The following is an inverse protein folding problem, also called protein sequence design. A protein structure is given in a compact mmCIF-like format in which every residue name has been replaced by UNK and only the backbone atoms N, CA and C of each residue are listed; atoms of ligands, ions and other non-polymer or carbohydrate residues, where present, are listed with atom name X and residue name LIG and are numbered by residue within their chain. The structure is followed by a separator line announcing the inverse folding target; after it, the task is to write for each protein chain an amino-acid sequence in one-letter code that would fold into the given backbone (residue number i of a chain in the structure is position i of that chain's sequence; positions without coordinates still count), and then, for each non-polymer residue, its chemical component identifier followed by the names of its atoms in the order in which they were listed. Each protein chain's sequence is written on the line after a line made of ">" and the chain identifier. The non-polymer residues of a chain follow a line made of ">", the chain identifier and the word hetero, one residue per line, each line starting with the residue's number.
data_IF_955653950886
#
_entry.id   IF_955653950886
#
_cell.length_a   1.000
_cell.length_b   1.000
_cell.length_c   1.000
_cell.angle_alpha   90.00
_cell.angle_beta   90.00
_cell.angle_gamma   90.00
#
_symmetry.space_group_name_H-M   'P 1'
#
loop_
_entity.id
_entity.type
_entity.pdbx_description
1 polymer ?
#
# COMPACT_ATOMS: atom_id res chain seq x y z
N UNK A 1 -14.86 -85.46 23.44
CA UNK A 1 -16.30 -86.55 23.01
C UNK A 1 -17.41 -85.27 22.54
N UNK A 2 -18.04 -85.64 21.34
CA UNK A 2 -19.27 -85.13 20.98
C UNK A 2 -18.79 -83.39 21.23
N UNK A 3 -19.39 -82.55 20.36
CA UNK A 3 -19.66 -82.58 18.78
C UNK A 3 -21.32 -81.79 18.89
N UNK A 4 -21.26 -80.66 18.65
CA UNK A 4 -22.56 -80.11 17.53
C UNK A 4 -22.50 -78.61 16.98
N UNK A 5 -22.41 -79.25 15.68
CA UNK A 5 -22.55 -77.51 14.63
C UNK A 5 -23.90 -77.11 14.92
N UNK A 6 -23.95 -76.09 14.88
CA UNK A 6 -25.27 -75.38 14.44
C UNK A 6 -25.20 -74.13 13.40
N UNK A 7 -25.92 -74.06 12.07
CA UNK A 7 -25.76 -72.93 11.36
C UNK A 7 -26.93 -72.25 11.77
N UNK A 8 -26.16 -70.98 11.72
CA UNK A 8 -27.63 -70.05 12.17
C UNK A 8 -27.44 -69.05 10.94
N UNK A 9 -28.24 -68.85 10.46
CA UNK A 9 -28.55 -68.00 9.25
C UNK A 9 -27.85 -66.60 9.45
N UNK A 10 -27.60 -66.18 7.91
CA UNK A 10 -27.34 -65.13 7.80
C UNK A 10 -28.26 -64.26 6.94
N UNK A 11 -28.75 -63.41 7.55
CA UNK A 11 -29.67 -62.14 6.95
C UNK A 11 -29.11 -60.96 6.45
N UNK A 12 -29.20 -61.16 5.32
CA UNK A 12 -28.83 -59.70 4.50
C UNK A 12 -29.94 -58.59 4.90
N UNK A 13 -28.98 -57.47 5.49
CA UNK A 13 -29.74 -56.40 5.84
C UNK A 13 -29.39 -55.18 4.53
N UNK A 14 -29.99 -55.17 3.69
CA UNK A 14 -29.78 -54.50 2.06
C UNK A 14 -29.75 -52.71 3.49
N UNK A 15 -28.77 -52.25 3.58
CA UNK A 15 -28.72 -50.80 3.71
C UNK A 15 -28.48 -50.06 2.94
N UNK A 16 -29.77 -49.08 2.64
CA UNK A 16 -29.98 -47.83 1.91
C UNK A 16 -28.83 -47.31 2.23
N UNK A 17 -27.61 -46.94 1.28
CA UNK A 17 -26.86 -45.85 1.50
C UNK A 17 -27.34 -44.57 0.54
N UNK A 18 -28.14 -43.63 1.68
CA UNK A 18 -28.13 -42.26 1.21
C UNK A 18 -27.00 -41.63 0.81
N UNK A 19 -26.16 -41.93 -0.12
CA UNK A 19 -25.40 -40.38 -0.12
C UNK A 19 -25.94 -39.13 -0.72
N UNK A 20 -25.51 -38.68 1.05
CA UNK A 20 -25.98 -36.84 0.79
C UNK A 20 -24.68 -36.45 0.67
N UNK A 21 -25.39 -36.09 -0.85
CA UNK A 21 -24.54 -34.69 -1.94
C UNK A 21 -24.71 -34.04 -0.77
N UNK A 22 -23.24 -34.17 0.04
CA UNK A 22 -22.93 -32.49 0.59
C UNK A 22 -21.85 -31.42 -0.94
N UNK A 23 -22.61 -30.58 -0.84
CA UNK A 23 -22.27 -29.52 -1.59
C UNK A 23 -20.88 -28.93 -0.54
N UNK A 24 -20.01 -29.38 -0.43
CA UNK A 24 -18.91 -28.98 -0.09
C UNK A 24 -18.76 -27.29 -0.62
N UNK A 25 -19.31 -26.70 0.24
CA UNK A 25 -19.16 -24.93 -0.44
C UNK A 25 -17.70 -25.09 -0.67
N UNK A 26 -17.63 -24.00 -1.62
CA UNK A 26 -15.97 -23.64 -1.92
C UNK A 26 -16.01 -22.50 -1.20
N UNK A 27 -14.85 -23.16 0.19
CA UNK A 27 -14.71 -21.59 1.02
C UNK A 27 -13.58 -20.78 0.09
N UNK A 28 -14.39 -19.40 -0.02
CA UNK A 28 -13.08 -17.97 -0.45
C UNK A 28 -12.01 -18.32 -0.06
N UNK A 29 -11.07 -17.90 -0.98
CA UNK A 29 -9.89 -18.76 -0.98
C UNK A 29 -9.01 -17.10 -1.79
N UNK A 30 -8.02 -16.83 -0.53
CA UNK A 30 -6.92 -15.51 -0.94
C UNK A 30 -6.09 -16.61 -0.73
N UNK A 31 -4.37 -16.68 -1.70
CA UNK A 31 -3.43 -17.13 -1.92
C UNK A 31 -2.08 -15.99 -1.85
N UNK A 32 -1.30 -16.39 -0.70
CA UNK A 32 -0.21 -15.54 -1.49
C UNK A 32 0.44 -15.70 -3.07
N UNK A 33 0.93 -14.95 -3.65
CA UNK A 33 2.00 -15.36 -4.64
C UNK A 33 2.99 -16.15 -4.86
N UNK A 34 2.82 -17.10 -5.34
CA UNK A 34 3.99 -18.00 -5.39
C UNK A 34 4.91 -18.47 -6.19
N UNK A 35 4.35 -17.34 -7.56
CA UNK A 35 5.77 -17.28 -8.37
C UNK A 35 6.82 -16.83 -8.48
N UNK A 36 7.79 -17.53 -8.72
CA UNK A 36 9.56 -17.23 -8.50
C UNK A 36 10.16 -16.21 -9.36
N UNK A 37 10.80 -15.06 -9.36
CA UNK A 37 11.36 -14.18 -10.14
C UNK A 37 10.92 -13.06 -10.12
N UNK A 38 11.33 -12.38 -10.82
CA UNK A 38 11.29 -10.57 -11.37
C UNK A 38 9.90 -11.09 -11.83
N UNK A 39 8.59 -9.59 -11.85
CA UNK A 39 7.79 -9.27 -12.47
C UNK A 39 7.15 -8.20 -11.78
N UNK A 40 6.13 -7.71 -12.47
CA UNK A 40 5.56 -6.69 -12.59
C UNK A 40 4.05 -7.14 -12.49
N UNK A 41 2.91 -6.57 -11.60
CA UNK A 41 1.61 -6.55 -11.53
C UNK A 41 1.27 -4.91 -11.98
N UNK A 42 0.59 -5.02 -13.34
CA UNK A 42 0.09 -3.48 -13.64
C UNK A 42 -0.86 -3.69 -14.28
N UNK A 43 -1.62 -2.30 -14.63
CA UNK A 43 -2.69 -2.28 -15.30
C UNK A 43 -2.54 -0.36 -16.28
N UNK A 44 -3.58 0.01 -17.13
CA UNK A 44 -3.33 0.81 -17.79
C UNK A 44 -3.83 2.01 -16.75
N UNK A 45 -4.18 2.03 -15.72
CA UNK A 45 -4.43 3.11 -14.43
C UNK A 45 -4.27 2.24 -13.30
N UNK A 46 -4.63 3.06 -12.29
CA UNK A 46 -4.93 2.24 -10.91
C UNK A 46 -5.91 1.54 -10.54
N UNK A 47 -6.95 1.88 -11.01
CA UNK A 47 -7.96 1.01 -10.84
C UNK A 47 -8.12 -0.38 -11.53
N UNK A 48 -7.44 -0.69 -12.71
CA UNK A 48 -6.81 -1.87 -13.47
C UNK A 48 -5.65 -2.39 -12.75
N UNK A 49 -4.44 -1.85 -12.43
CA UNK A 49 -3.61 -2.87 -11.00
C UNK A 49 -4.48 -3.06 -10.05
N UNK A 50 -5.40 -2.06 -9.22
CA UNK A 50 -5.84 -3.02 -8.49
C UNK A 50 -6.79 -4.12 -8.72
N UNK A 51 -7.61 -4.75 -9.99
CA UNK A 51 -7.88 -5.66 -10.60
C UNK A 51 -6.79 -6.48 -10.82
N UNK A 52 -5.85 -6.14 -11.06
CA UNK A 52 -4.95 -7.43 -11.53
C UNK A 52 -4.48 -8.18 -10.19
N UNK A 53 -3.69 -7.06 -9.04
CA UNK A 53 -3.54 -7.43 -8.00
C UNK A 53 -4.52 -8.50 -7.08
N UNK A 54 -5.79 -8.32 -7.27
CA UNK A 54 -7.22 -8.78 -7.06
C UNK A 54 -6.95 -10.45 -7.45
N UNK A 55 -6.66 -10.38 -8.98
CA UNK A 55 -6.74 -11.62 -9.82
C UNK A 55 -5.43 -12.19 -9.08
N UNK A 56 -4.49 -12.01 -8.78
CA UNK A 56 -3.31 -12.37 -8.74
C UNK A 56 -3.82 -13.65 -7.10
N UNK A 57 -4.47 -13.00 -6.62
CA UNK A 57 -4.30 -13.40 -5.50
C UNK A 57 -5.47 -14.11 -4.53
N UNK A 58 -7.29 -13.84 -5.26
CA UNK A 58 -7.91 -13.91 -4.79
C UNK A 58 -9.09 -14.89 -6.06
N UNK A 59 -9.73 -16.04 -5.67
CA UNK A 59 -10.22 -16.80 -5.95
C UNK A 59 -11.83 -16.78 -5.99
N UNK A 60 -12.97 -16.83 -6.85
CA UNK A 60 -14.05 -17.09 -6.59
C UNK A 60 -14.73 -18.15 -5.75
N UNK A 61 -15.45 -17.92 -5.08
CA UNK A 61 -16.45 -16.89 -4.78
C UNK A 61 -15.62 -16.13 -3.61
N UNK A 62 -15.79 -14.75 -3.35
CA UNK A 62 -15.14 -14.13 -2.12
C UNK A 62 -16.51 -13.98 -0.79
N UNK A 63 -15.60 -13.90 0.33
CA UNK A 63 -16.90 -13.52 1.45
C UNK A 63 -17.15 -12.21 1.31
N UNK A 64 -15.61 -11.52 1.82
CA UNK A 64 -16.01 -9.69 1.43
C UNK A 64 -14.43 -9.66 0.51
N UNK A 65 -15.17 -8.61 -0.38
CA UNK A 65 -14.44 -7.60 -0.98
C UNK A 65 -13.94 -6.00 -0.56
N UNK A 66 -13.36 -5.07 -0.02
CA UNK A 66 -13.14 -4.18 0.09
C UNK A 66 -12.90 -3.27 -0.90
N UNK A 67 -13.71 -2.08 -1.24
CA UNK A 67 -13.64 -0.93 -2.00
C UNK A 67 -13.20 0.07 -1.39
N UNK A 68 -11.88 1.26 -1.80
CA UNK A 68 -11.88 2.63 -1.28
C UNK A 68 -11.48 3.39 -2.46
N UNK A 69 -11.12 4.72 -2.38
CA UNK A 69 -11.51 5.59 -3.55
C UNK A 69 -10.28 5.59 -4.03
N UNK A 70 -9.63 5.34 -5.09
CA UNK A 70 -8.69 5.81 -5.96
C UNK A 70 -8.10 7.27 -5.97
N UNK A 71 -8.79 8.38 -6.07
CA UNK A 71 -8.26 9.63 -6.20
C UNK A 71 -8.15 10.49 -4.65
N UNK A 72 -8.97 9.55 -3.51
CA UNK A 72 -8.70 10.19 -2.26
C UNK A 72 -7.76 9.16 -1.03
N UNK A 73 -6.52 9.41 -1.03
CA UNK A 73 -6.32 8.17 -0.03
C UNK A 73 -6.42 8.31 1.29
N UNK A 74 -6.69 9.16 2.02
CA UNK A 74 -6.77 9.64 3.63
C UNK A 74 -7.54 8.42 4.30
N UNK A 75 -8.95 7.92 3.37
CA UNK A 75 -10.02 7.53 4.11
C UNK A 75 -9.07 5.44 4.05
N UNK A 76 -8.69 5.36 3.29
CA UNK A 76 -8.03 4.42 2.51
C UNK A 76 -6.89 3.62 3.37
N UNK A 77 -5.82 4.66 3.78
CA UNK A 77 -4.30 4.24 4.13
C UNK A 77 -4.62 3.12 5.13
N UNK A 78 -5.88 2.69 6.18
CA UNK A 78 -5.68 1.79 6.99
C UNK A 78 -6.37 0.54 6.55
N UNK A 79 -6.85 0.44 5.37
CA UNK A 79 -7.75 -0.32 4.26
C UNK A 79 -7.12 -1.49 4.23
N UNK A 80 -5.90 -1.06 3.61
CA UNK A 80 -5.09 -2.72 3.53
C UNK A 80 -4.44 -3.80 4.67
N UNK A 81 -4.76 -3.02 5.99
CA UNK A 81 -4.22 -4.10 6.98
C UNK A 81 -5.82 -4.68 7.16
N UNK A 82 -6.75 -3.97 7.11
CA UNK A 82 -8.10 -4.38 7.13
C UNK A 82 -8.66 -5.43 6.41
N UNK A 83 -8.06 -5.38 5.00
CA UNK A 83 -9.09 -6.43 4.39
C UNK A 83 -7.69 -7.14 3.81
N UNK A 84 -6.33 -7.33 4.50
CA UNK A 84 -5.53 -8.79 4.53
C UNK A 84 -6.14 -9.18 5.93
N UNK A 85 -6.33 -8.73 7.50
CA UNK A 85 -6.93 -10.00 7.91
C UNK A 85 -8.32 -10.31 7.64
N UNK A 86 -9.16 -9.84 6.92
CA UNK A 86 -10.45 -10.11 6.06
C UNK A 86 -9.84 -11.41 5.08
N UNK A 87 -8.79 -11.26 4.77
CA UNK A 87 -8.46 -12.31 3.81
C UNK A 87 -9.14 -11.78 2.43
N UNK A 88 -9.13 -10.50 2.04
CA UNK A 88 -10.07 -10.33 0.88
C UNK A 88 -8.88 -9.14 0.41
N UNK A 89 -9.47 -8.85 -1.33
CA UNK A 89 -8.85 -7.76 -1.90
C UNK A 89 -9.07 -7.05 -1.71
N UNK A 90 -8.61 -5.82 -1.61
CA UNK A 90 -8.92 -3.88 -1.95
C UNK A 90 -8.92 -4.07 -3.66
N UNK A 91 -9.59 -3.26 -3.81
CA UNK A 91 -10.19 -2.46 -5.05
C UNK A 91 -10.69 -1.30 -5.58
N UNK A 92 -9.86 -0.33 -6.03
CA UNK A 92 -10.38 0.55 -6.19
C UNK A 92 -11.25 1.21 -7.03
N UNK A 93 -12.06 2.72 -6.90
CA UNK A 93 -12.80 3.71 -7.96
C UNK A 93 -13.05 4.70 -7.38
N UNK A 94 -13.41 5.44 -8.59
CA UNK A 94 -13.76 7.12 -8.83
C UNK A 94 -14.65 7.50 -7.44
N UNK A 95 -14.74 8.31 -7.33
CA UNK A 95 -15.28 9.03 -6.00
C UNK A 95 -17.05 9.14 -6.58
N UNK A 96 -17.17 8.98 -8.13
CA UNK A 96 -18.41 9.41 -8.65
C UNK A 96 -18.72 8.30 -9.52
N UNK A 97 -17.74 7.16 -9.51
CA UNK A 97 -18.09 6.09 -11.06
C UNK A 97 -16.82 5.12 -10.55
N UNK A 98 -18.14 3.68 -10.76
CA UNK A 98 -17.06 2.25 -11.08
C UNK A 98 -16.62 2.33 -12.74
N UNK A 99 -15.44 2.15 -12.74
CA UNK A 99 -14.91 1.84 -13.61
C UNK A 99 -15.07 0.18 -14.50
N UNK A 100 -15.33 -0.53 -15.89
CA UNK A 100 -16.04 -1.47 -16.42
C UNK A 100 -15.33 -2.92 -15.70
N UNK A 101 -14.06 -2.30 -15.92
CA UNK A 101 -12.93 -3.53 -15.60
C UNK A 101 -13.38 -3.98 -13.78
N UNK A 102 -13.35 -3.05 -12.99
CA UNK A 102 -13.57 -3.30 -11.23
C UNK A 102 -14.97 -4.31 -11.19
N UNK A 103 -16.03 -3.99 -12.10
CA UNK A 103 -17.22 -4.54 -12.33
C UNK A 103 -17.06 -5.52 -12.59
N UNK A 104 -16.15 -5.95 -13.45
CA UNK A 104 -16.27 -7.15 -14.29
C UNK A 104 -15.17 -8.20 -13.06
N UNK A 105 -14.33 -7.47 -12.29
CA UNK A 105 -13.63 -7.94 -11.59
C UNK A 105 -14.47 -8.22 -10.04
N UNK A 106 -15.03 -7.82 -9.77
CA UNK A 106 -16.36 -7.83 -8.71
C UNK A 106 -17.10 -9.17 -9.14
N UNK A 107 -17.84 -8.50 -10.89
CA UNK A 107 -18.88 -10.39 -10.96
C UNK A 107 -18.06 -11.62 -11.09
N UNK A 108 -16.58 -11.01 -11.06
CA UNK A 108 -15.72 -12.72 -11.86
C UNK A 108 -15.86 -13.30 -9.67
N UNK A 109 -15.23 -11.95 -8.89
CA UNK A 109 -15.51 -12.88 -7.20
C UNK A 109 -16.58 -12.90 -6.38
N UNK A 110 -17.77 -12.84 -7.16
CA UNK A 110 -19.18 -13.35 -6.73
C UNK A 110 -19.02 -13.01 -5.58
N UNK A 111 -18.81 -11.79 -4.91
CA UNK A 111 -18.64 -11.38 -3.43
C UNK A 111 -19.93 -11.20 -2.47
N UNK A 112 -20.03 -12.01 -1.16
CA UNK A 112 -21.34 -11.89 -0.72
C UNK A 112 -21.79 -10.91 0.27
N UNK A 113 -20.38 -9.58 0.52
CA UNK A 113 -20.28 -8.63 1.21
C UNK A 113 -19.05 -7.68 0.10
N UNK A 114 -19.61 -6.32 0.42
CA UNK A 114 -18.61 -5.24 -0.08
C UNK A 114 -18.48 -4.08 0.96
N UNK A 115 -17.47 -4.01 1.28
CA UNK A 115 -17.03 -3.13 2.39
C UNK A 115 -16.55 -1.80 1.40
N UNK A 116 -17.34 -0.26 1.75
CA UNK A 116 -16.76 0.44 1.42
C UNK A 116 -16.28 1.57 2.53
N UNK A 117 -15.27 1.54 2.11
CA UNK A 117 -14.26 2.30 3.04
C UNK A 117 -14.44 3.94 2.53
N UNK A 118 -14.28 4.73 3.93
CA UNK A 118 -14.63 6.01 3.79
C UNK A 118 -16.21 6.69 3.05
N UNK A 119 -16.23 7.95 3.38
CA UNK A 119 -17.82 8.31 3.72
C UNK A 119 -18.09 8.52 2.28
N UNK A 120 -18.99 9.44 2.16
CA UNK A 120 -19.89 9.58 0.72
C UNK A 120 -19.22 10.52 -0.20
N UNK A 121 -18.21 11.37 0.00
CA UNK A 121 -17.17 12.22 -0.37
C UNK A 121 -15.70 11.57 -1.17
N UNK A 122 -15.83 10.49 -0.49
CA UNK A 122 -14.50 9.52 -1.20
C UNK A 122 -15.26 8.83 -2.02
N UNK A 123 -16.49 7.72 -1.54
CA UNK A 123 -16.94 6.78 -2.58
C UNK A 123 -18.71 6.76 -2.26
N UNK A 124 -19.57 7.83 -3.49
CA UNK A 124 -20.57 8.25 -3.35
C UNK A 124 -21.86 7.28 -3.20
N UNK A 125 -23.06 8.00 -3.24
CA UNK A 125 -24.19 6.30 -2.77
C UNK A 125 -24.29 6.15 -4.01
N UNK A 126 -24.34 7.07 -4.88
CA UNK A 126 -24.87 6.02 -6.37
C UNK A 126 -23.39 4.62 -6.81
N UNK A 127 -22.11 5.51 -6.77
CA UNK A 127 -21.23 4.08 -6.63
C UNK A 127 -21.91 2.77 -5.48
N UNK A 128 -21.88 3.29 -4.23
CA UNK A 128 -22.75 2.34 -3.53
C UNK A 128 -23.64 1.33 -4.07
N UNK A 129 -24.50 2.05 -4.94
CA UNK A 129 -26.10 1.92 -5.63
C UNK A 129 -25.68 0.72 -6.81
N UNK A 130 -24.54 1.15 -7.50
CA UNK A 130 -23.81 0.57 -8.49
C UNK A 130 -22.97 -1.12 -8.40
N UNK A 131 -22.34 -1.08 -7.43
CA UNK A 131 -21.35 -1.71 -7.21
C UNK A 131 -23.19 -3.23 -6.07
N UNK A 132 -24.01 -2.37 -5.70
CA UNK A 132 -25.20 -3.47 -5.09
C UNK A 132 -25.82 -4.47 -6.39
N UNK A 133 -26.06 -3.40 -7.21
CA UNK A 133 -26.78 -3.77 -8.40
C UNK A 133 -26.06 -4.75 -9.57
N UNK A 134 -24.77 -4.45 -9.65
CA UNK A 134 -23.85 -5.28 -10.44
C UNK A 134 -23.59 -6.30 -9.64
N UNK A 135 -23.77 -6.47 -8.45
CA UNK A 135 -22.71 -8.09 -8.01
C UNK A 135 -24.32 -8.57 -7.19
N UNK A 136 -25.05 -7.95 -6.02
CA UNK A 136 -26.28 -8.36 -5.53
C UNK A 136 -25.57 -8.38 -3.98
N UNK A 137 -24.25 -7.89 -3.80
CA UNK A 137 -24.10 -8.30 -2.54
C UNK A 137 -24.34 -7.82 -2.09
N UNK A 138 -24.46 -7.54 -0.35
CA UNK A 138 -24.63 -6.84 0.76
C UNK A 138 -22.92 -5.69 0.63
N UNK A 139 -24.10 -4.50 1.15
CA UNK A 139 -22.81 -3.10 0.91
C UNK A 139 -22.37 -2.30 2.44
N UNK A 140 -21.51 -2.76 3.22
CA UNK A 140 -21.56 -2.27 4.30
C UNK A 140 -20.59 -1.10 4.46
N UNK A 141 -20.74 0.27 4.64
CA UNK A 141 -19.87 1.35 4.64
C UNK A 141 -19.27 1.57 6.43
N UNK A 142 -17.69 1.39 5.90
CA UNK A 142 -17.08 1.97 6.95
C UNK A 142 -16.43 3.41 6.87
N UNK A 143 -16.61 4.61 7.71
CA UNK A 143 -16.80 5.72 7.64
C UNK A 143 -16.98 6.04 9.05
N UNK A 144 -16.13 6.82 9.51
CA UNK A 144 -15.96 7.57 10.61
C UNK A 144 -16.03 9.81 10.65
N UNK A 145 -16.35 10.45 11.05
CA UNK A 145 -16.33 12.05 10.99
C UNK A 145 -15.50 12.37 9.93
N UNK A 146 -13.89 11.89 10.23
CA UNK A 146 -12.36 12.36 9.29
C UNK A 146 -11.82 10.68 9.32
N UNK A 147 -10.64 10.98 8.71
CA UNK A 147 -9.86 9.43 8.24
C UNK A 147 -9.10 8.92 9.66
N UNK A 148 -9.39 9.72 11.07
CA UNK A 148 -9.12 9.19 12.14
C UNK A 148 -9.68 8.36 12.41
N UNK A 149 -11.40 8.59 12.70
CA UNK A 149 -11.87 7.73 12.97
C UNK A 149 -12.47 6.63 12.08
N UNK A 150 -12.08 6.61 10.69
CA UNK A 150 -12.18 5.92 9.84
C UNK A 150 -11.31 4.96 10.22
N UNK A 151 -9.52 4.94 10.34
CA UNK A 151 -9.32 4.12 10.66
C UNK A 151 -9.02 3.21 11.88
N UNK A 152 -9.51 3.80 12.69
CA UNK A 152 -10.10 2.96 14.30
C UNK A 152 -11.11 2.11 13.46
N UNK A 153 -12.03 2.41 12.96
CA UNK A 153 -13.22 1.22 12.86
C UNK A 153 -12.72 0.29 11.94
N UNK A 154 -11.76 0.88 10.87
CA UNK A 154 -11.16 -0.73 10.21
C UNK A 154 -10.31 -1.06 10.51
N UNK A 155 -9.66 -0.99 12.29
CA UNK A 155 -9.19 -1.48 13.41
C UNK A 155 -10.52 -2.27 14.39
N UNK A 156 -11.81 -2.53 14.15
CA UNK A 156 -12.47 -3.62 14.84
C UNK A 156 -12.03 -5.10 14.56
N UNK A 157 -11.91 -5.66 15.79
CA UNK A 157 -11.84 -6.82 15.78
C UNK A 157 -10.69 -7.13 15.91
N UNK A 158 -9.61 -5.98 15.85
CA UNK A 158 -7.59 -6.15 16.82
C UNK A 158 -8.23 -6.49 17.90
N UNK A 159 -7.51 -7.50 18.50
CA UNK A 159 -7.90 -7.31 20.13
C UNK A 159 -6.32 -8.07 20.58
N UNK A 160 -5.76 -7.59 21.58
CA UNK A 160 -4.50 -7.95 22.13
C UNK A 160 -3.08 -7.39 21.55
N UNK A 161 -3.44 -6.67 20.67
CA UNK A 161 -1.99 -6.65 19.71
C UNK A 161 -0.91 -6.31 20.09
N UNK A 162 0.24 -7.31 19.81
CA UNK A 162 1.57 -7.18 20.17
C UNK A 162 2.04 -5.72 19.90
N UNK A 163 2.22 -5.35 18.43
CA UNK A 163 2.14 -3.98 18.20
C UNK A 163 1.30 -3.59 17.34
N UNK A 164 0.75 -1.81 17.14
CA UNK A 164 0.31 -1.17 16.75
C UNK A 164 1.53 0.12 15.97
N UNK A 165 0.93 0.36 14.74
CA UNK A 165 1.52 0.85 13.66
C UNK A 165 0.95 2.16 13.50
N UNK A 166 1.70 3.54 14.59
CA UNK A 166 1.20 5.30 14.23
C UNK A 166 1.90 5.61 13.26
N UNK A 167 0.99 6.24 12.29
CA UNK A 167 1.52 7.36 11.07
C UNK A 167 0.95 8.41 10.71
N UNK A 168 1.19 9.28 9.88
CA UNK A 168 0.70 10.11 9.71
C UNK A 168 -0.80 10.28 8.58
N UNK A 169 -1.60 10.95 8.77
CA UNK A 169 -2.99 10.45 8.50
C UNK A 169 -2.78 11.77 7.56
N UNK A 170 -1.94 12.50 7.57
CA UNK A 170 -1.40 13.96 6.33
C UNK A 170 -0.46 13.64 5.01
N UNK A 171 0.06 12.36 5.51
CA UNK A 171 1.24 12.19 4.69
C UNK A 171 0.78 10.36 4.01
N UNK A 172 0.94 10.30 2.76
CA UNK A 172 0.83 8.64 2.53
C UNK A 172 2.06 7.75 2.62
N UNK A 173 3.20 8.63 2.51
CA UNK A 173 4.34 7.56 2.37
C UNK A 173 4.58 6.91 3.27
N UNK A 174 5.10 7.41 4.56
CA UNK A 174 5.35 6.56 5.26
C UNK A 174 4.19 5.35 5.72
N UNK A 175 2.67 5.49 5.60
CA UNK A 175 1.66 4.67 6.02
C UNK A 175 1.68 3.66 4.85
N UNK A 176 1.66 3.84 3.62
CA UNK A 176 1.93 2.52 2.49
C UNK A 176 2.79 1.58 3.21
N UNK A 177 4.20 1.71 3.89
CA UNK A 177 5.21 1.11 4.25
C UNK A 177 4.46 0.15 5.40
N UNK A 178 3.68 0.70 6.59
CA UNK A 178 3.34 0.74 7.62
C UNK A 178 2.02 -0.38 7.44
N UNK A 179 1.56 -0.39 6.03
CA UNK A 179 0.28 -0.79 6.13
C UNK A 179 0.62 -2.59 5.49
N UNK A 180 1.49 -3.05 4.89
CA UNK A 180 2.50 -4.11 5.28
C UNK A 180 2.50 -4.96 6.46
N UNK A 181 3.74 -3.95 7.08
CA UNK A 181 3.87 -4.37 8.68
C UNK A 181 2.92 -4.65 9.75
N UNK A 182 1.38 -3.67 9.97
CA UNK A 182 0.95 -3.94 10.71
C UNK A 182 0.03 -5.31 10.10
N UNK A 183 -0.16 -5.18 8.99
CA UNK A 183 -0.88 -6.47 8.25
C UNK A 183 0.47 -7.71 8.50
N UNK A 184 0.78 -8.16 8.27
CA UNK A 184 1.84 -8.49 9.05
C UNK A 184 2.11 -9.29 10.80
N UNK A 185 2.07 -8.07 11.53
CA UNK A 185 1.95 -7.84 12.93
C UNK A 185 0.29 -8.69 13.31
N UNK A 186 -0.49 -8.40 12.38
CA UNK A 186 -2.01 -9.29 12.43
C UNK A 186 -2.65 -8.04 13.10
N UNK A 187 -2.18 -6.80 13.22
CA UNK A 187 -2.62 -5.47 13.75
C UNK A 187 -3.48 -4.41 12.61
N UNK A 188 -3.52 -3.05 13.37
CA UNK A 188 -4.38 -1.79 12.53
C UNK A 188 -3.36 -0.95 12.58
N UNK A 189 -3.30 -0.03 11.65
CA UNK A 189 -2.60 1.67 11.49
C UNK A 189 -3.51 1.85 12.32
N UNK A 190 -2.94 3.22 13.63
CA UNK A 190 -3.45 4.18 13.56
C UNK A 190 -3.30 5.46 13.36
N UNK A 191 -3.39 6.60 13.02
CA UNK A 191 -3.40 7.81 12.44
C UNK A 191 -3.33 8.76 13.18
N UNK A 192 -2.40 9.61 12.99
CA UNK A 192 -2.06 10.60 13.61
C UNK A 192 -1.73 12.21 12.53
N UNK A 193 -2.22 13.49 13.44
CA UNK A 193 -1.54 14.35 12.62
C UNK A 193 -0.25 14.79 12.95
N UNK A 194 0.76 15.74 11.96
CA UNK A 194 1.74 16.19 12.61
C UNK A 194 1.87 16.45 14.19
N UNK A 195 1.29 17.69 14.00
CA UNK A 195 1.11 18.61 15.41
C UNK A 195 0.13 17.96 16.55
N UNK A 196 -0.80 16.89 16.26
CA UNK A 196 -1.57 16.59 17.39
C UNK A 196 -1.86 15.29 17.46
N UNK A 197 -2.26 14.49 18.32
CA UNK A 197 -2.96 13.26 18.29
C UNK A 197 -4.26 13.05 18.51
N UNK A 198 -5.28 13.03 17.41
CA UNK A 198 -6.51 13.06 17.72
C UNK A 198 -7.23 12.20 18.69
N UNK A 199 -8.15 12.76 19.59
CA UNK A 199 -8.59 12.45 20.44
C UNK A 199 -8.99 10.63 20.81
N UNK A 200 -9.67 10.18 19.02
CA UNK A 200 -10.19 8.66 18.82
C UNK A 200 -8.84 8.13 18.40
N UNK A 201 -7.75 8.29 17.84
CA UNK A 201 -6.92 7.61 17.99
C UNK A 201 -5.81 7.61 19.33
N UNK A 202 -5.48 8.49 20.33
CA UNK A 202 -5.31 8.37 21.77
C UNK A 202 -5.90 7.16 22.87
N UNK A 203 -7.40 7.49 22.33
CA UNK A 203 -8.68 6.45 22.62
C UNK A 203 -8.28 4.95 22.63
N UNK A 204 -8.29 4.66 21.03
CA UNK A 204 -7.34 3.15 20.71
C UNK A 204 -6.49 2.93 21.19
N UNK A 205 -5.65 3.27 21.44
CA UNK A 205 -4.18 3.00 22.01
C UNK A 205 -4.60 2.76 23.49
N UNK A 206 -5.60 3.62 24.20
CA UNK A 206 -5.99 3.59 25.94
C UNK A 206 -6.21 1.77 25.69
N UNK A 207 -7.45 1.91 24.57
CA UNK A 207 -7.67 0.84 24.11
C UNK A 207 -7.44 -0.71 24.24
N UNK A 208 -6.67 -0.95 23.25
CA UNK A 208 -6.14 -1.78 22.77
C UNK A 208 -4.69 -1.62 23.51
N UNK A 209 -4.29 -1.33 24.31
CA UNK A 209 -3.13 -1.51 25.77
C UNK A 209 -2.27 -2.26 25.03
N UNK A 210 -1.51 -2.15 23.76
CA UNK A 210 -0.30 -2.78 22.98
C UNK A 210 0.71 -3.17 23.74
N UNK A 211 1.71 -3.80 23.62
CA UNK A 211 2.88 -4.36 24.00
C UNK A 211 3.96 -3.45 23.18
N UNK A 212 4.07 -2.88 22.32
CA UNK A 212 4.66 -2.32 21.43
C UNK A 212 3.51 -0.93 20.29
N UNK A 213 4.33 -0.07 20.13
CA UNK A 213 3.98 1.06 19.55
C UNK A 213 4.95 1.14 18.35
N UNK A 214 5.02 1.45 17.64
CA UNK A 214 5.83 1.98 16.25
C UNK A 214 5.24 2.95 15.72
N UNK A 215 5.91 3.96 15.74
CA UNK A 215 5.57 5.24 15.14
C UNK A 215 6.89 5.80 13.94
N UNK A 216 5.66 5.34 12.84
CA UNK A 216 6.29 5.51 11.38
C UNK A 216 6.53 6.61 10.70
N UNK A 217 8.02 7.28 10.55
CA UNK A 217 7.79 8.23 9.66
C UNK A 217 8.71 9.51 10.98
N UNK A 218 9.36 10.05 10.56
CA UNK A 218 10.32 11.51 10.61
C UNK A 218 9.50 12.51 11.77
N UNK A 219 10.07 13.16 12.23
CA UNK A 219 9.86 14.71 12.95
C UNK A 219 8.84 15.55 11.66
N UNK A 220 9.41 15.62 10.36
CA UNK A 220 8.41 16.01 9.56
C UNK A 220 6.97 15.45 9.22
N UNK A 221 7.14 14.49 9.43
CA UNK A 221 5.50 13.88 8.96
C UNK A 221 4.70 13.41 10.61
N UNK A 222 5.75 13.55 12.11
CA UNK A 222 4.79 13.68 13.04
C UNK A 222 5.91 13.97 14.17
N UNK A 223 5.48 15.02 14.56
CA UNK A 223 6.30 16.03 15.30
C UNK A 223 6.94 15.63 17.07
N UNK A 224 8.16 15.67 17.06
CA UNK A 224 8.32 15.42 18.95
C UNK A 224 7.34 15.10 19.55
N UNK A 225 6.78 16.60 20.41
CA UNK A 225 5.52 16.95 20.73
C UNK A 225 4.27 15.30 20.54
N UNK A 226 4.15 15.38 19.29
CA UNK A 226 3.17 14.15 19.13
C UNK A 226 3.48 13.22 19.25
N UNK A 227 4.14 12.66 19.44
CA UNK A 227 5.48 11.20 19.44
C UNK A 227 5.32 11.08 21.13
N UNK A 228 5.68 11.89 21.83
CA UNK A 228 5.13 12.07 23.79
C UNK A 228 3.67 11.91 23.70
N UNK A 229 2.79 11.94 22.94
CA UNK A 229 1.21 12.51 23.10
C UNK A 229 1.07 10.82 23.14
N UNK A 230 1.76 10.44 22.21
CA UNK A 230 1.33 8.51 21.44
C UNK A 230 2.01 8.14 23.05
N UNK A 231 3.30 7.94 23.36
CA UNK A 231 4.01 7.75 24.59
C UNK A 231 2.62 8.14 25.68
N UNK A 232 2.09 8.71 26.39
CA UNK A 232 1.55 9.39 27.24
C UNK A 232 0.34 8.25 26.92
N UNK A 233 -0.69 8.18 25.75
CA UNK A 233 -1.70 7.44 25.07
C UNK A 233 -1.56 5.94 25.26
N UNK A 234 -0.02 5.37 25.32
CA UNK A 234 0.17 3.90 25.58
C UNK A 234 1.44 3.84 26.97
N UNK A 235 1.12 4.25 28.10
CA UNK A 235 2.02 3.95 29.26
C UNK A 235 2.51 2.77 29.06
N UNK A 236 1.76 1.52 28.81
CA UNK A 236 2.88 0.61 29.52
C UNK A 236 3.26 -0.40 28.11
N UNK A 237 3.69 0.56 26.74
CA UNK A 237 4.11 0.17 25.34
C UNK A 237 5.51 0.51 25.31
N UNK A 238 5.94 -0.22 24.99
CA UNK A 238 7.55 0.14 24.50
C UNK A 238 7.38 1.05 22.64
N UNK A 239 7.46 1.79 23.39
CA UNK A 239 7.26 3.18 21.81
C UNK A 239 7.98 3.44 21.06
N UNK A 240 8.19 3.30 20.07
CA UNK A 240 10.00 3.51 18.98
C UNK A 240 9.49 4.21 17.98
N UNK A 241 10.43 4.91 17.75
CA UNK A 241 10.35 5.76 16.48
C UNK A 241 11.00 4.95 14.88
N UNK A 242 9.89 4.68 14.08
CA UNK A 242 10.79 4.11 12.74
C UNK A 242 10.69 5.18 11.57
N UNK A 243 11.68 5.65 11.27
CA UNK A 243 12.40 6.50 10.45
C UNK A 243 13.65 6.40 9.36
N UNK A 244 13.40 6.93 8.30
CA UNK A 244 14.55 7.16 7.69
C UNK A 244 15.06 8.83 7.01
N UNK A 245 15.67 9.21 6.55
CA UNK A 245 15.98 10.60 5.93
C UNK A 245 15.00 10.68 5.14
N UNK A 246 14.38 9.74 4.22
CA UNK A 246 13.20 10.63 3.23
C UNK A 246 12.28 8.91 3.02
N UNK A 247 11.18 8.84 2.52
CA UNK A 247 10.08 7.95 2.71
C UNK A 247 10.38 6.65 2.03
N UNK A 248 11.84 6.43 1.00
CA UNK A 248 12.44 5.44 1.02
C UNK A 248 13.16 4.88 1.99
N UNK A 249 13.96 5.76 2.81
CA UNK A 249 14.33 5.12 4.21
C UNK A 249 13.71 4.68 4.99
N UNK A 250 12.40 5.12 5.20
CA UNK A 250 11.76 4.94 6.22
C UNK A 250 10.90 3.88 5.51
N UNK A 251 10.84 3.30 4.90
CA UNK A 251 9.81 2.11 4.13
C UNK A 251 11.09 0.43 4.46
N UNK A 252 12.19 1.29 3.84
CA UNK A 252 13.83 0.27 4.36
C UNK A 252 13.47 -0.04 5.49
N UNK A 253 13.37 1.33 6.43
CA UNK A 253 13.45 0.65 7.92
C UNK A 253 12.05 0.13 8.51
N UNK A 254 11.28 0.39 8.12
CA UNK A 254 9.72 -0.36 8.45
C UNK A 254 10.33 -1.64 8.32
N UNK A 255 10.65 -2.24 6.74
CA UNK A 255 10.97 -3.56 6.63
C UNK A 255 12.12 -3.97 6.81
N UNK A 256 13.15 -3.43 7.73
CA UNK A 256 14.38 -4.06 8.31
C UNK A 256 13.80 -4.55 9.64
N UNK A 257 12.81 -3.71 10.04
CA UNK A 257 12.30 -4.00 11.96
C UNK A 257 11.34 -5.11 11.54
N UNK A 258 10.66 -5.12 10.96
CA UNK A 258 9.46 -6.62 10.40
C UNK A 258 10.18 -7.60 10.09
N UNK A 259 10.64 -7.87 9.64
CA UNK A 259 11.54 -8.96 8.53
C UNK A 259 12.71 -8.73 9.16
N UNK A 260 13.17 -8.72 10.36
CA UNK A 260 14.87 -8.61 10.49
C UNK A 260 15.69 -10.12 9.58
N UNK A 261 15.31 -11.18 9.51
CA UNK A 261 15.59 -12.30 8.75
C UNK A 261 15.53 -12.63 7.29
N UNK A 262 14.88 -11.57 7.18
CA UNK A 262 14.76 -11.47 5.73
C UNK A 262 13.15 -12.15 4.97
N UNK A 263 12.77 -11.70 3.70
CA UNK A 263 11.63 -12.02 3.33
C UNK A 263 11.33 -12.95 1.70
N UNK A 264 11.22 -13.61 1.80
CA UNK A 264 11.29 -14.92 0.47
C UNK A 264 10.41 -14.30 -0.69
N UNK A 265 9.91 -12.87 -0.31
CA UNK A 265 9.26 -11.99 -1.50
C UNK A 265 9.51 -10.57 -1.55
N UNK A 266 9.43 -9.82 -2.01
CA UNK A 266 9.77 -8.33 -1.67
C UNK A 266 8.60 -7.64 -2.80
N UNK A 267 7.95 -7.16 -2.11
CA UNK A 267 7.11 -5.85 -3.25
C UNK A 267 7.46 -4.60 -3.31
N UNK A 268 7.44 -3.98 -4.65
CA UNK A 268 8.24 -2.26 -4.83
C UNK A 268 6.69 -1.18 -5.57
N UNK A 269 6.72 -0.39 -4.68
CA UNK A 269 6.02 0.62 -5.55
C UNK A 269 6.59 1.95 -5.52
N UNK A 270 5.71 2.91 -6.00
CA UNK A 270 5.82 4.26 -6.04
C UNK A 270 5.33 4.96 -4.56
N UNK A 271 6.85 5.09 -4.75
CA UNK A 271 7.15 6.63 -3.40
C UNK A 271 6.26 7.94 -3.79
N UNK A 272 5.86 8.15 -5.07
CA UNK A 272 5.43 9.28 -5.56
C UNK A 272 3.74 9.41 -5.23
N UNK A 273 3.26 8.03 -5.90
CA UNK A 273 1.82 7.69 -6.01
C UNK A 273 1.49 6.83 -4.68
N UNK A 274 0.23 6.71 -4.39
CA UNK A 274 -0.36 5.71 -3.30
C UNK A 274 -1.11 4.33 -4.21
N UNK A 275 -1.60 4.41 -4.68
CA UNK A 275 -2.76 3.79 -5.11
C UNK A 275 -2.14 2.16 -5.50
N UNK A 276 -1.13 2.42 -6.04
CA UNK A 276 -0.82 0.80 -6.74
C UNK A 276 -0.23 -0.07 -4.87
N UNK A 277 0.44 0.66 -4.63
CA UNK A 277 0.64 0.05 -2.83
C UNK A 277 0.10 -0.07 -2.07
N UNK A 278 -1.37 0.96 -1.87
CA UNK A 278 -2.47 0.92 -0.94
C UNK A 278 -3.31 -0.51 -1.54
N UNK A 279 -3.36 -0.94 -3.12
CA UNK A 279 -4.17 -1.99 -3.32
C UNK A 279 -3.10 -3.43 -3.25
N UNK A 280 -2.35 -3.05 -3.36
CA UNK A 280 -1.05 -3.93 -3.05
C UNK A 280 -0.87 -4.73 -1.59
N UNK A 281 -1.57 -3.57 -0.62
CA UNK A 281 -1.25 -3.99 0.70
C UNK A 281 -1.63 -6.05 1.00
N UNK A 282 -2.89 -5.98 0.70
CA UNK A 282 -3.21 -6.74 0.81
C UNK A 282 -2.49 -8.58 0.34
N UNK A 283 -2.32 -8.35 -1.10
CA UNK A 283 -0.73 -9.31 -1.53
C UNK A 283 0.03 -9.39 -0.97
N UNK A 284 0.85 -8.29 -0.18
CA UNK A 284 1.96 -8.34 0.34
C UNK A 284 2.12 -8.83 1.71
N UNK A 285 0.58 -8.91 2.25
CA UNK A 285 0.49 -9.37 3.73
C UNK A 285 0.49 -10.64 3.55
N UNK A 286 -0.53 -11.38 2.69
CA UNK A 286 -0.46 -12.61 2.04
C UNK A 286 0.43 -13.52 2.05
N UNK A 287 1.98 -12.96 1.08
CA UNK A 287 3.29 -13.30 0.95
C UNK A 287 4.21 -13.10 2.04
N UNK A 288 3.46 -12.52 3.14
CA UNK A 288 3.96 -12.11 3.97
C UNK A 288 5.83 -11.48 4.18
N UNK A 289 5.34 -10.38 3.05
CA UNK A 289 6.13 -9.15 2.55
C UNK A 289 6.13 -8.05 2.43
N UNK A 290 7.39 -7.26 3.13
CA UNK A 290 7.33 -5.67 2.86
C UNK A 290 7.10 -5.08 1.61
N UNK A 291 6.53 -4.02 1.79
CA UNK A 291 6.71 -3.11 0.80
C UNK A 291 7.85 -1.90 0.80
N UNK A 292 8.92 -1.85 -0.57
CA UNK A 292 9.66 -1.23 -0.45
C UNK A 292 9.07 -0.42 -1.59
N UNK A 293 9.47 1.62 -0.96
CA UNK A 293 9.27 2.57 -2.34
C UNK A 293 10.40 2.74 -2.80
N UNK A 294 9.71 3.44 -4.17
CA UNK A 294 11.17 3.14 -5.47
C UNK A 294 10.63 4.59 -6.01
N UNK A 295 11.36 5.24 -6.79
CA UNK A 295 10.79 6.20 -7.91
C UNK A 295 11.01 5.43 -9.22
N UNK A 296 10.22 6.35 -10.49
CA UNK A 296 9.64 5.93 -11.68
C UNK A 296 10.91 5.56 -12.48
N UNK A 297 11.98 6.27 -12.03
CA UNK A 297 13.75 5.85 -12.91
C UNK A 297 14.32 5.62 -12.13
N UNK A 298 14.53 4.72 -11.32
CA UNK A 298 15.88 4.17 -10.28
C UNK A 298 14.63 3.80 -8.91
N UNK A 299 15.41 2.48 -8.72
CA UNK A 299 15.97 2.58 -7.37
C UNK A 299 16.10 3.22 -6.18
N UNK A 300 16.32 4.44 -5.15
CA UNK A 300 16.94 5.01 -4.32
C UNK A 300 18.08 3.68 -3.66
N UNK A 301 19.08 4.17 -2.90
CA UNK A 301 20.28 3.49 -2.29
C UNK A 301 19.66 2.97 -0.96
N UNK A 302 18.56 3.45 0.23
CA UNK A 302 18.08 3.08 0.83
C UNK A 302 17.38 1.50 0.75
N UNK A 303 16.15 1.68 -1.07
CA UNK A 303 15.34 0.96 -1.54
C UNK A 303 16.74 -0.47 -1.45
N UNK A 304 17.55 -0.05 -2.47
CA UNK A 304 18.44 -1.32 -2.88
C UNK A 304 19.06 -2.07 -1.75
N UNK A 305 19.51 -1.93 -0.67
CA UNK A 305 20.27 -1.55 0.53
C UNK A 305 19.62 -2.57 1.14
N UNK A 306 17.72 -2.22 1.48
CA UNK A 306 16.84 -2.75 2.14
C UNK A 306 16.29 -4.43 1.54
N UNK A 307 16.39 -4.13 -0.11
CA UNK A 307 16.56 -5.27 -1.00
C UNK A 307 17.58 -6.41 -0.44
N UNK A 308 19.07 -6.27 -0.58
CA UNK A 308 20.01 -6.75 -0.43
C UNK A 308 20.11 -7.05 1.28
N UNK A 309 19.51 -6.46 1.93
CA UNK A 309 19.85 -7.21 3.59
C UNK A 309 18.62 -8.17 3.62
N UNK A 310 17.38 -7.42 3.31
CA UNK A 310 15.94 -8.66 3.40
C UNK A 310 16.53 -9.77 2.46
N UNK A 311 17.39 -9.83 1.20
CA UNK A 311 17.33 -11.04 0.05
C UNK A 311 15.99 -11.75 -0.50
N UNK A 312 15.75 -11.63 -1.68
CA UNK A 312 14.76 -12.42 -1.93
C UNK A 312 15.21 -13.43 -3.27
N UNK A 313 14.35 -13.93 -3.42
CA UNK A 313 13.75 -14.88 -4.84
C UNK A 313 12.88 -13.95 -5.79
N UNK A 314 12.14 -13.43 -4.95
CA UNK A 314 10.78 -13.27 -5.67
C UNK A 314 10.86 -11.67 -5.48
N UNK A 315 10.61 -10.91 -6.47
CA UNK A 315 10.17 -9.15 -6.32
C UNK A 315 9.39 -8.88 -7.84
N UNK A 316 8.61 -8.19 -6.81
CA UNK A 316 6.66 -7.85 -7.58
C UNK A 316 7.15 -6.38 -7.62
N UNK A 317 6.82 -5.81 -9.03
CA UNK A 317 6.68 -4.25 -8.55
C UNK A 317 5.36 -4.02 -9.10
N UNK A 318 4.48 -3.12 -8.46
CA UNK A 318 3.05 -2.61 -8.45
C UNK A 318 3.27 -1.53 -9.27
N UNK A 319 2.11 -1.48 -9.67
CA UNK A 319 2.01 -0.59 -11.12
C UNK A 319 2.64 -0.50 -12.70
N UNK A 320 2.61 0.66 -12.84
CA UNK A 320 3.40 1.03 -14.33
C UNK A 320 4.52 1.88 -14.08
N UNK A 321 5.08 2.63 -15.43
CA UNK A 321 5.79 3.79 -15.30
C UNK A 321 5.88 4.29 -13.80
N UNK A 322 5.23 4.55 -12.84
CA UNK A 322 5.04 5.33 -11.89
C UNK A 322 6.39 4.91 -10.39
N UNK A 323 6.59 3.19 -11.49
CA UNK A 323 7.52 2.77 -10.25
C UNK A 323 9.01 2.02 -11.07
N UNK A 324 9.83 2.18 -11.06
CA UNK A 324 10.97 1.38 -11.36
C UNK A 324 10.80 -0.05 -11.38
N UNK A 325 11.62 -0.91 -12.12
CA UNK A 325 11.14 -2.07 -12.68
C UNK A 325 12.54 -2.88 -12.35
N UNK A 326 12.77 -3.62 -11.73
CA UNK A 326 14.00 -4.70 -11.57
C UNK A 326 13.96 -5.92 -12.78
N UNK A 327 14.67 -5.83 -13.66
CA UNK A 327 14.45 -6.48 -14.98
C UNK A 327 15.52 -7.66 -14.61
N UNK A 328 16.73 -7.34 -13.89
CA UNK A 328 17.80 -8.05 -13.41
C UNK A 328 18.15 -8.99 -12.17
N UNK A 329 18.20 -10.41 -12.26
CA UNK A 329 18.69 -10.96 -10.99
C UNK A 329 20.43 -10.43 -10.51
N UNK A 330 20.96 -10.06 -12.02
CA UNK A 330 22.40 -9.64 -11.80
C UNK A 330 22.38 -8.79 -10.87
N UNK A 331 23.81 -9.01 -9.29
CA UNK A 331 23.76 -7.53 -8.96
C UNK A 331 23.63 -6.36 -9.17
N UNK A 332 23.49 -5.12 -9.16
CA UNK A 332 23.57 -4.05 -9.92
C UNK A 332 24.65 -3.72 -9.38
N UNK A 333 25.53 -3.30 -10.07
CA UNK A 333 26.93 -2.88 -9.55
C UNK A 333 27.17 -1.39 -8.42
N UNK A 334 27.61 -1.90 -7.08
CA UNK A 334 27.27 -1.47 -5.88
C UNK A 334 28.41 0.25 -6.54
N UNK A 335 27.23 1.08 -7.39
CA UNK A 335 27.65 2.51 -7.66
C UNK A 335 28.33 2.77 -6.14
N UNK A 336 29.63 2.42 -5.90
CA UNK A 336 30.66 3.20 -4.53
C UNK A 336 29.86 4.76 -4.29
N UNK A 337 29.60 4.89 -3.20
CA UNK A 337 29.25 6.55 -2.70
C UNK A 337 29.60 7.62 -4.15
N UNK A 338 28.49 7.95 -4.49
CA UNK A 338 28.90 8.87 -5.63
C UNK A 338 30.42 9.75 -5.39
N UNK A 339 31.66 9.84 -6.01
CA UNK A 339 32.51 10.40 -5.76
C UNK A 339 31.68 11.87 -5.63
N UNK A 340 32.88 12.46 -4.35
CA UNK A 340 32.21 13.47 -3.80
C UNK A 340 32.13 14.53 -5.41
N UNK A 341 31.63 15.40 -5.51
CA UNK A 341 31.38 16.47 -6.44
C UNK A 341 32.94 16.86 -6.63
N UNK A 342 34.10 16.73 -7.28
CA UNK A 342 35.03 17.36 -7.84
C UNK A 342 34.09 18.94 -8.63
N UNK A 343 34.87 19.88 -7.48
CA UNK A 343 34.56 21.14 -7.67
C UNK A 343 34.42 21.60 -9.25
N UNK A 344 32.92 22.41 -8.78
CA UNK A 344 33.31 23.68 -9.66
C UNK A 344 32.18 22.90 -11.52
N UNK A 345 31.09 23.07 -11.23
CA UNK A 345 29.92 23.58 -11.71
C UNK A 345 29.89 25.40 -10.98
N UNK A 346 29.74 26.02 -11.32
CA UNK A 346 29.44 27.10 -10.97
C UNK A 346 28.04 27.67 -10.24
N UNK A 347 27.72 27.10 -9.16
CA UNK A 347 25.85 27.39 -8.92
C UNK A 347 25.25 28.34 -9.79
N UNK A 348 23.88 27.67 -10.76
CA UNK A 348 23.46 28.80 -11.32
C UNK A 348 22.65 29.48 -11.16
N UNK A 349 22.70 30.56 -11.99
CA UNK A 349 22.20 32.15 -11.42
C UNK A 349 20.37 31.62 -9.86
N UNK A 350 20.96 32.95 -8.88
CA UNK A 350 20.45 32.83 -8.07
C UNK A 350 18.73 33.29 -8.09
N UNK A 351 17.29 32.82 -7.95
CA UNK A 351 16.27 33.15 -8.32
C UNK A 351 16.32 34.80 -8.01
N UNK A 352 16.81 35.39 -7.45
CA UNK A 352 16.91 36.88 -7.35
C UNK A 352 17.69 37.80 -8.26
N UNK A 353 18.90 36.79 -9.45
CA UNK A 353 19.48 37.39 -10.28
C UNK A 353 18.38 37.54 -11.18
N UNK A 354 18.68 38.29 -12.58
CA UNK A 354 18.51 38.89 -13.79
C UNK A 354 18.68 37.44 -14.52
N UNK A 355 17.86 36.46 -14.19
CA UNK A 355 18.05 34.95 -14.87
C UNK A 355 17.46 35.14 -16.82
N UNK A 356 18.59 34.95 -17.46
CA UNK A 356 17.76 34.13 -18.76
C UNK A 356 18.52 33.19 -19.44
N UNK A 357 18.16 33.22 -20.63
CA UNK A 357 18.59 31.99 -21.62
C UNK A 357 19.93 32.11 -21.51
N UNK A 358 20.91 32.86 -21.76
CA UNK A 358 21.96 33.25 -21.70
C UNK A 358 22.72 32.80 -20.26
N UNK A 359 22.37 32.90 -19.39
CA UNK A 359 22.85 32.57 -18.04
C UNK A 359 22.84 30.59 -17.79
N UNK A 360 22.91 29.94 -19.07
CA UNK A 360 22.60 28.65 -18.91
C UNK A 360 23.43 27.94 -20.19
N UNK A 361 23.89 26.99 -20.29
CA UNK A 361 25.39 26.27 -20.89
C UNK A 361 24.33 25.67 -22.05
N UNK A 362 23.26 24.87 -21.51
CA UNK A 362 22.57 23.99 -22.39
C UNK A 362 20.76 24.04 -22.26
N UNK A 363 20.32 23.72 -22.80
CA UNK A 363 18.36 23.99 -22.49
C UNK A 363 18.27 23.11 -21.64
N UNK A 364 18.86 21.63 -21.47
CA UNK A 364 18.81 20.69 -20.19
C UNK A 364 18.95 21.27 -18.65
N UNK A 365 20.02 22.33 -18.59
CA UNK A 365 20.29 22.93 -17.80
C UNK A 365 19.54 24.00 -16.98
N UNK A 366 18.91 24.60 -18.26
CA UNK A 366 17.70 25.90 -18.05
C UNK A 366 16.62 24.80 -17.75
N UNK A 367 16.33 23.75 -18.20
CA UNK A 367 14.96 23.42 -17.92
C UNK A 367 15.13 23.01 -16.16
N UNK A 368 15.77 22.14 -16.02
CA UNK A 368 16.19 22.04 -14.47
C UNK A 368 15.99 22.81 -13.86
N UNK A 369 16.97 23.83 -13.96
CA UNK A 369 16.62 25.14 -13.27
C UNK A 369 15.35 25.76 -12.95
N UNK A 370 14.91 26.37 -13.82
CA UNK A 370 13.04 26.32 -13.95
C UNK A 370 12.41 25.72 -13.29
N UNK A 371 12.34 24.31 -13.18
CA UNK A 371 11.00 23.24 -12.77
C UNK A 371 11.75 23.05 -11.51
N UNK A 372 12.96 23.57 -11.04
CA UNK A 372 13.56 23.37 -9.40
C UNK A 372 13.03 24.56 -8.61
N UNK A 373 13.00 25.30 -9.27
CA UNK A 373 11.96 26.83 -8.43
C UNK A 373 10.53 26.18 -8.93
N UNK A 374 9.97 25.42 -9.50
CA UNK A 374 8.33 25.60 -9.40
C UNK A 374 7.66 26.29 -10.49
N UNK A 375 8.53 26.75 -11.55
CA UNK A 375 7.78 27.43 -12.63
C UNK A 375 7.05 26.57 -13.56
N UNK A 376 6.64 26.87 -14.40
CA UNK A 376 6.02 26.61 -14.75
C UNK A 376 4.74 27.84 -16.36
N UNK A 377 4.58 27.29 -17.66
CA UNK A 377 4.18 27.76 -18.48
C UNK A 377 3.21 29.12 -18.14
N UNK A 378 2.34 28.79 -17.09
CA UNK A 378 1.64 29.98 -16.61
C UNK A 378 2.17 31.10 -15.24
N UNK A 379 3.77 30.38 -15.32
CA UNK A 379 4.38 31.35 -13.76
C UNK A 379 5.99 30.91 -14.10
N UNK A 380 6.01 31.69 -15.21
CA UNK A 380 7.43 31.92 -15.25
C UNK A 380 8.15 33.29 -15.48
N UNK A 381 8.40 34.41 -14.33
CA UNK A 381 8.60 35.63 -13.97
C UNK A 381 9.96 35.70 -14.83
N UNK A 382 10.94 34.72 -15.53
CA UNK A 382 12.16 35.27 -16.43
C UNK A 382 12.28 35.03 -17.95
N UNK A 383 10.63 34.60 -18.35
CA UNK A 383 10.46 34.85 -19.31
C UNK A 383 11.28 33.83 -19.90
N UNK A 384 11.74 32.40 -19.34
CA UNK A 384 12.49 31.45 -20.54
C UNK A 384 11.73 30.60 -20.97
N UNK A 385 10.39 30.46 -20.95
CA UNK A 385 9.59 29.81 -22.17
C UNK A 385 8.40 30.69 -23.07
N UNK A 386 9.12 31.09 -23.64
CA UNK A 386 8.90 32.25 -24.65
C UNK A 386 7.88 32.01 -25.45
N UNK A 387 7.21 30.73 -25.42
CA UNK A 387 6.16 30.22 -26.28
C UNK A 387 4.89 29.93 -25.26
N UNK A 388 5.67 29.38 -24.33
CA UNK A 388 4.09 28.91 -23.16
C UNK A 388 4.08 27.30 -23.48
N UNK A 389 4.77 26.55 -24.19
CA UNK A 389 4.96 24.50 -24.33
C UNK A 389 5.87 24.38 -22.79
N UNK A 390 6.08 25.04 -22.36
CA UNK A 390 7.10 24.59 -20.95
C UNK A 390 8.11 24.04 -21.20
N UNK A 391 9.09 24.44 -22.53
CA UNK A 391 9.97 23.84 -22.51
C UNK A 391 10.72 25.33 -22.95
N UNK A 392 11.73 25.50 -21.80
CA UNK A 392 12.64 26.54 -21.70
C UNK A 392 14.04 27.01 -22.20
N UNK A 393 14.30 28.30 -23.20
CA UNK A 393 15.66 27.92 -23.73
C UNK A 393 15.85 26.96 -25.08
N UNK A 394 14.82 27.08 -25.69
CA UNK A 394 15.23 26.27 -26.63
C UNK A 394 16.13 26.52 -27.83
N UNK A 395 16.50 27.32 -27.62
CA UNK A 395 17.51 27.61 -28.36
C UNK A 395 18.98 27.71 -28.20
N UNK A 396 19.43 27.26 -26.84
CA UNK A 396 20.41 26.38 -26.19
C UNK A 396 20.88 25.49 -27.02
N UNK A 397 22.07 24.62 -27.14
CA UNK A 397 22.23 23.12 -27.03
C UNK A 397 21.76 22.24 -26.57
N UNK A 398 21.09 21.32 -26.41
CA UNK A 398 20.45 19.76 -25.84
C UNK A 398 21.60 19.34 -24.60
#
# INVERSE_FOLDING_TARGET
>A
MNGRRRWGLVAAMTGLLVIGSGVAGASATVAPITREGVFRIEGPNRYATAVEVSRAIAQPPQEVVYVASGTNYPDALAAGPAAARAKAPLLLVAPNAVSPEVIAELKRLEPSEIRIVGGPNAVSEDVAATLKEATGAEITRIAGDDRYETATLLGEGVTDPERIWVVSGESFADALAAGAAAAHDHSMIVLTRRDALPEVSAHKLVELAPAQVAVAGGNAAIAEATFQLVQDAAPGAQVSRVEGTDRYATAAAVAKTVWPRGSAVLFFASGVTYADALSGTPAAALSDAPILLTRADRHPAATIDARLALGSGTRITLGGASASFMESTAPEPIVGPAPEPTQSTPPGPSPTDDVNCSSFATQTEAQGWWESHGYSPGNDPHGLDGNGDGEVCESLPG
#
